data_IF_991982687652
#
_entry.id   IF_991982687652
#
_cell.length_a   1.000
_cell.length_b   1.000
_cell.length_c   1.000
_cell.angle_alpha   90.00
_cell.angle_beta   90.00
_cell.angle_gamma   90.00
#
_symmetry.space_group_name_H-M   'P 1'
#
loop_
_entity.id
_entity.type
_entity.pdbx_description
1 polymer ?
#
# COMPACT_ATOMS: atom_id res chain seq x y z
N UNK A 1 2.09 -29.18 -25.37
CA UNK A 1 3.01 -28.40 -24.67
C UNK A 1 2.68 -28.93 -23.36
N UNK A 2 3.51 -28.86 -22.50
CA UNK A 2 3.33 -28.29 -20.99
C UNK A 2 2.80 -27.34 -20.03
N UNK A 3 2.45 -27.09 -19.18
CA UNK A 3 1.95 -26.28 -17.92
C UNK A 3 2.87 -26.11 -16.83
N UNK A 4 3.24 -25.21 -16.40
CA UNK A 4 3.89 -24.76 -15.33
C UNK A 4 3.44 -23.67 -14.42
N UNK A 5 3.40 -23.19 -13.42
CA UNK A 5 3.53 -21.69 -12.60
C UNK A 5 4.81 -21.63 -11.92
N UNK A 6 4.99 -20.86 -11.52
CA UNK A 6 6.52 -20.48 -10.67
C UNK A 6 5.41 -19.61 -8.94
N UNK A 7 4.39 -20.57 -8.66
CA UNK A 7 3.92 -19.61 -7.57
C UNK A 7 2.75 -20.01 -7.41
N UNK A 8 1.90 -19.82 -6.17
CA UNK A 8 0.34 -19.96 -5.85
C UNK A 8 0.61 -19.37 -4.05
N UNK A 9 -1.10 -18.41 -4.70
CA UNK A 9 -1.15 -17.38 -3.31
C UNK A 9 -1.84 -18.52 -2.14
N UNK A 10 -0.94 -18.94 -0.64
CA UNK A 10 -0.85 -19.03 -0.07
C UNK A 10 -1.93 -18.79 0.86
N UNK A 11 -2.69 -17.57 0.95
CA UNK A 11 -3.60 -16.93 1.55
C UNK A 11 -4.51 -17.89 2.16
N UNK A 12 -4.92 -18.54 0.97
CA UNK A 12 -6.29 -18.86 0.89
C UNK A 12 -7.71 -18.50 0.57
N UNK A 13 -8.77 -18.92 -0.41
CA UNK A 13 -9.57 -18.00 -1.20
C UNK A 13 -10.36 -17.01 0.29
N UNK A 14 -10.90 -17.59 1.07
CA UNK A 14 -11.28 -16.34 2.70
C UNK A 14 -10.12 -15.93 3.45
N UNK A 15 -8.92 -16.16 2.86
CA UNK A 15 -7.70 -15.66 3.52
C UNK A 15 -7.56 -16.50 5.45
N UNK A 16 -8.07 -17.93 4.97
CA UNK A 16 -7.77 -18.71 5.76
C UNK A 16 -6.81 -18.91 6.88
N UNK A 17 -5.25 -18.74 6.39
CA UNK A 17 -4.13 -18.51 6.66
C UNK A 17 -3.85 -17.32 7.36
N UNK A 18 -4.29 -16.04 7.03
CA UNK A 18 -4.41 -15.18 7.69
C UNK A 18 -5.13 -15.06 9.01
N UNK A 19 -6.53 -15.11 9.49
CA UNK A 19 -7.09 -15.83 10.26
C UNK A 19 -6.42 -16.87 11.27
N UNK A 20 -6.04 -17.93 11.13
CA UNK A 20 -5.07 -19.03 11.60
C UNK A 20 -3.83 -18.17 12.07
N UNK A 21 -3.28 -17.52 11.43
CA UNK A 21 -2.02 -16.80 12.13
C UNK A 21 -2.41 -15.68 13.27
N UNK A 22 -3.00 -15.02 12.88
CA UNK A 22 -3.93 -13.79 13.88
C UNK A 22 -4.57 -14.39 15.01
N UNK A 23 -5.12 -15.79 15.30
CA UNK A 23 -5.37 -16.50 16.03
C UNK A 23 -4.29 -17.20 17.04
N UNK A 24 -3.22 -17.64 16.32
CA UNK A 24 -2.24 -17.85 17.29
C UNK A 24 -1.60 -17.24 17.53
N UNK A 25 -1.04 -15.64 16.91
CA UNK A 25 -0.81 -14.67 17.93
C UNK A 25 -1.21 -14.39 18.83
N UNK A 26 -2.46 -14.22 18.57
CA UNK A 26 -3.52 -13.33 19.69
C UNK A 26 -3.83 -14.54 20.97
N UNK A 27 -3.36 -15.66 21.00
CA UNK A 27 -3.08 -17.20 21.84
C UNK A 27 -4.58 -17.98 22.10
N UNK A 28 -5.26 -17.80 20.80
CA UNK A 28 -6.69 -18.32 20.81
C UNK A 28 -6.77 -19.46 19.71
N UNK A 29 -5.75 -19.90 19.76
CA UNK A 29 -5.40 -21.58 18.96
C UNK A 29 -3.82 -21.83 18.99
N UNK A 30 -3.56 -23.40 19.08
CA UNK A 30 -2.35 -24.09 19.22
C UNK A 30 -1.60 -23.83 17.79
N UNK A 31 -0.41 -24.37 17.89
CA UNK A 31 0.83 -24.80 17.11
C UNK A 31 0.00 -25.72 16.04
N UNK A 32 -0.55 -26.75 16.75
CA UNK A 32 -1.06 -28.21 15.60
C UNK A 32 -2.21 -27.22 15.02
N UNK A 33 -3.29 -26.53 15.63
CA UNK A 33 -4.39 -25.72 14.79
C UNK A 33 -3.79 -25.00 13.47
N UNK A 34 -2.83 -24.15 14.06
CA UNK A 34 -1.95 -23.20 12.32
C UNK A 34 -1.31 -24.39 11.52
N UNK A 35 -0.37 -25.21 12.36
CA UNK A 35 -0.48 -25.92 11.26
C UNK A 35 -1.00 -27.28 10.58
N UNK A 36 -2.65 -27.45 10.62
CA UNK A 36 -3.38 -27.87 10.41
C UNK A 36 -3.71 -26.99 9.17
N UNK A 37 -4.36 -26.05 9.67
CA UNK A 37 -4.88 -25.20 8.35
C UNK A 37 -3.65 -25.17 7.18
N UNK A 38 -2.63 -24.66 7.90
CA UNK A 38 -2.06 -24.54 6.84
C UNK A 38 -1.49 -25.85 5.90
N UNK A 39 -1.34 -26.95 6.08
CA UNK A 39 -1.54 -28.10 5.73
C UNK A 39 -2.99 -28.56 5.08
N UNK A 40 -3.96 -28.10 5.52
CA UNK A 40 -5.10 -28.50 4.27
C UNK A 40 -5.10 -27.23 3.36
N UNK A 41 -4.54 -25.60 3.74
CA UNK A 41 -4.74 -24.76 2.45
C UNK A 41 -3.67 -25.33 0.85
N UNK A 42 -2.04 -26.35 1.93
CA UNK A 42 -1.13 -26.85 0.74
C UNK A 42 -2.04 -27.99 0.22
N UNK A 43 -2.21 -28.94 0.34
CA UNK A 43 -3.25 -30.43 0.04
C UNK A 43 -4.77 -29.29 -0.98
N UNK A 44 -5.34 -28.07 -0.56
CA UNK A 44 -6.19 -27.68 -1.39
C UNK A 44 -5.66 -27.03 -2.64
N UNK A 45 -4.66 -26.62 -2.26
CA UNK A 45 -3.89 -25.77 -3.78
C UNK A 45 -2.96 -26.70 -3.91
N UNK A 46 -2.32 -27.90 -3.71
CA UNK A 46 -2.10 -29.00 -5.41
C UNK A 46 -3.04 -29.73 -5.63
N UNK A 47 -4.21 -29.83 -4.93
CA UNK A 47 -4.93 -30.64 -5.53
C UNK A 47 -5.31 -29.20 -6.63
N UNK A 48 -6.59 -28.88 -6.30
CA UNK A 48 -6.64 -27.54 -7.20
C UNK A 48 -5.61 -27.24 -8.74
N UNK A 49 -3.94 -27.21 -8.41
CA UNK A 49 -3.29 -27.19 -9.80
C UNK A 49 -3.65 -28.79 -10.18
N UNK A 50 -3.48 -29.32 -9.94
CA UNK A 50 -3.32 -30.71 -10.49
C UNK A 50 -4.93 -30.92 -10.89
N UNK A 51 -6.28 -30.81 -10.86
CA UNK A 51 -7.28 -30.81 -11.41
C UNK A 51 -7.29 -29.92 -12.60
N UNK A 52 -6.84 -28.27 -12.50
CA UNK A 52 -6.74 -28.05 -13.33
C UNK A 52 -5.78 -28.56 -14.57
N UNK A 53 -4.88 -29.67 -14.49
CA UNK A 53 -4.45 -29.92 -15.56
C UNK A 53 -3.12 -29.30 -15.38
N UNK A 54 -2.06 -28.90 -14.18
CA UNK A 54 -1.26 -28.84 -14.30
C UNK A 54 -0.04 -29.74 -14.08
N UNK A 55 0.58 -29.77 -15.11
CA UNK A 55 1.80 -31.16 -15.33
C UNK A 55 2.68 -30.99 -13.86
N UNK A 56 2.83 -29.52 -13.71
CA UNK A 56 4.10 -28.81 -13.14
C UNK A 56 3.67 -27.47 -12.17
N UNK A 57 3.86 -27.96 -10.83
CA UNK A 57 2.98 -27.61 -9.31
C UNK A 57 4.31 -27.38 -8.69
N UNK A 58 4.08 -26.02 -8.25
CA UNK A 58 5.14 -25.54 -7.65
C UNK A 58 3.96 -24.90 -6.25
N UNK A 59 5.06 -25.06 -4.89
CA UNK A 59 6.44 -25.90 -4.49
C UNK A 59 7.70 -25.05 -4.86
N UNK A 60 8.63 -24.48 -4.35
CA UNK A 60 8.39 -24.49 -2.70
C UNK A 60 8.02 -22.90 -2.48
N UNK A 61 6.72 -23.22 -2.18
CA UNK A 61 5.77 -21.78 -2.60
C UNK A 61 4.84 -21.23 -1.00
N UNK A 62 4.54 -22.45 -0.11
CA UNK A 62 3.70 -21.89 0.87
C UNK A 62 5.00 -21.33 1.75
N UNK A 63 4.53 -20.15 2.74
CA UNK A 63 5.24 -20.14 4.13
C UNK A 63 4.07 -19.55 5.35
N UNK A 64 4.52 -19.13 6.36
CA UNK A 64 3.89 -18.95 7.11
C UNK A 64 3.66 -17.74 7.43
N UNK A 65 4.59 -16.77 6.96
CA UNK A 65 5.16 -15.04 7.19
C UNK A 65 5.59 -14.98 5.53
N UNK A 66 6.81 -15.31 5.41
CA UNK A 66 7.72 -15.42 4.36
C UNK A 66 8.77 -16.03 3.69
N UNK A 67 8.68 -16.19 2.83
CA UNK A 67 9.79 -17.74 1.89
C UNK A 67 10.96 -16.64 1.88
N UNK A 68 11.38 -15.87 2.06
CA UNK A 68 13.21 -15.28 2.62
C UNK A 68 13.37 -15.38 4.07
N UNK A 69 12.34 -15.25 4.86
CA UNK A 69 12.34 -15.64 6.06
C UNK A 69 12.49 -16.87 6.71
N UNK A 70 11.24 -17.93 5.79
CA UNK A 70 11.92 -19.14 5.66
C UNK A 70 13.23 -19.98 4.98
N UNK A 71 13.85 -19.34 4.32
CA UNK A 71 15.04 -19.16 4.04
C UNK A 71 16.24 -18.89 4.92
N UNK A 72 16.09 -17.57 5.60
CA UNK A 72 16.99 -17.30 6.81
C UNK A 72 16.57 -18.52 7.96
N UNK A 73 15.60 -18.85 8.09
CA UNK A 73 15.41 -20.09 9.41
C UNK A 73 16.40 -21.46 8.74
N UNK A 74 15.58 -21.78 7.47
CA UNK A 74 16.37 -22.80 7.08
C UNK A 74 17.95 -23.14 7.03
N UNK A 75 18.84 -21.93 6.96
CA UNK A 75 19.45 -21.66 7.08
C UNK A 75 20.59 -21.36 8.48
N UNK A 76 19.51 -21.50 9.41
CA UNK A 76 20.10 -21.18 10.56
C UNK A 76 20.31 -19.92 11.23
N UNK A 77 20.30 -19.32 10.19
CA UNK A 77 20.56 -17.56 10.04
C UNK A 77 19.88 -16.51 10.93
N UNK A 78 19.85 -17.08 12.52
CA UNK A 78 19.04 -16.03 13.34
C UNK A 78 19.86 -14.81 14.06
N UNK A 79 19.81 -13.27 13.81
CA UNK A 79 19.98 -12.43 14.79
C UNK A 79 20.74 -12.78 16.71
N UNK A 80 21.59 -12.93 16.85
CA UNK A 80 21.76 -13.01 18.51
C UNK A 80 20.82 -12.91 19.58
N UNK A 81 20.22 -11.34 19.57
CA UNK A 81 19.31 -11.31 20.14
C UNK A 81 18.14 -12.09 20.48
N UNK A 82 18.09 -12.90 19.35
CA UNK A 82 16.88 -13.99 19.43
C UNK A 82 16.83 -14.99 20.31
N UNK A 83 18.00 -15.05 20.81
CA UNK A 83 18.90 -16.18 21.55
C UNK A 83 18.48 -17.40 21.20
N UNK A 84 18.47 -18.08 19.57
CA UNK A 84 18.58 -19.36 19.50
C UNK A 84 19.34 -19.84 19.82
N UNK A 85 19.58 -21.24 20.41
CA UNK A 85 20.70 -21.76 20.48
C UNK A 85 21.10 -23.09 19.90
N UNK A 86 20.20 -23.27 18.60
CA UNK A 86 20.91 -24.33 17.79
C UNK A 86 19.51 -24.83 17.57
N UNK A 87 19.33 -25.92 16.78
CA UNK A 87 18.21 -27.28 16.25
C UNK A 87 17.55 -26.98 15.31
N UNK A 88 15.93 -27.16 15.53
CA UNK A 88 15.16 -27.28 14.79
C UNK A 88 14.48 -25.61 14.99
N UNK A 89 14.27 -24.65 13.59
CA UNK A 89 13.40 -23.63 14.53
C UNK A 89 12.15 -23.49 14.76
N UNK A 90 11.72 -23.08 15.87
CA UNK A 90 10.27 -22.89 16.19
C UNK A 90 9.27 -22.13 16.03
N UNK A 91 8.14 -22.22 16.14
CA UNK A 91 7.28 -20.63 15.84
C UNK A 91 7.12 -19.39 16.55
N UNK A 92 8.10 -19.51 17.62
CA UNK A 92 8.15 -18.56 18.83
C UNK A 92 9.51 -17.70 18.31
N UNK A 93 11.13 -18.45 17.56
CA UNK A 93 12.11 -17.94 17.30
C UNK A 93 11.49 -17.10 15.45
N UNK A 94 10.51 -18.48 14.90
CA UNK A 94 10.38 -17.61 13.40
C UNK A 94 9.64 -16.76 13.69
N UNK A 95 8.11 -16.39 14.22
CA UNK A 95 7.88 -15.07 14.95
C UNK A 95 8.30 -14.11 14.98
N UNK A 96 9.18 -14.45 16.25
CA UNK A 96 10.11 -13.33 16.74
C UNK A 96 10.96 -12.44 16.00
N UNK A 97 11.24 -12.99 14.70
CA UNK A 97 12.10 -12.72 13.93
C UNK A 97 11.08 -11.73 12.50
N UNK A 98 9.98 -12.53 12.49
CA UNK A 98 8.80 -11.99 11.15
C UNK A 98 8.21 -10.64 12.08
N UNK A 99 8.05 -10.08 13.36
CA UNK A 99 7.36 -9.70 14.11
C UNK A 99 8.06 -8.39 15.22
N UNK A 100 8.85 -9.21 15.87
CA UNK A 100 9.25 -8.69 17.23
C UNK A 100 8.58 -9.57 18.33
N UNK A 101 9.08 -9.47 19.48
CA UNK A 101 8.20 -9.87 20.40
C UNK A 101 8.77 -8.57 21.56
N UNK A 102 8.08 -8.62 23.05
CA UNK A 102 7.80 -7.68 23.80
C UNK A 102 9.51 -7.16 24.45
N UNK A 103 10.27 -7.90 23.98
CA UNK A 103 11.72 -7.84 24.95
C UNK A 103 12.89 -7.14 22.95
N UNK A 104 12.32 -7.60 22.52
CA UNK A 104 13.05 -7.30 20.82
C UNK A 104 12.52 -7.29 19.57
N UNK A 105 12.85 -6.31 18.71
CA UNK A 105 12.37 -5.52 17.83
C UNK A 105 12.30 -6.83 16.79
N UNK A 106 11.24 -6.61 15.70
CA UNK A 106 11.29 -7.40 14.42
C UNK A 106 12.63 -7.20 13.35
N UNK A 107 13.07 -8.27 12.64
CA UNK A 107 14.01 -8.11 11.64
C UNK A 107 13.44 -6.69 10.59
N UNK A 108 14.44 -5.98 9.59
CA UNK A 108 14.21 -5.40 8.85
C UNK A 108 13.12 -5.91 7.65
N UNK A 109 12.16 -5.08 7.41
CA UNK A 109 10.99 -5.47 6.11
C UNK A 109 11.78 -4.61 5.00
N UNK A 110 11.61 -5.00 3.57
CA UNK A 110 11.24 -4.27 2.39
C UNK A 110 10.78 -4.92 1.50
N UNK A 111 10.58 -4.07 0.46
CA UNK A 111 9.89 -4.59 -1.05
C UNK A 111 10.86 -5.35 -1.31
N UNK A 112 9.93 -6.91 -2.01
CA UNK A 112 10.47 -7.31 -2.79
C UNK A 112 10.11 -7.27 -4.67
N UNK A 113 11.57 -6.42 -5.07
CA UNK A 113 11.84 -5.85 -6.09
C UNK A 113 10.62 -4.97 -6.72
N UNK A 114 10.39 -5.36 -7.44
CA UNK A 114 9.10 -3.94 -7.88
C UNK A 114 7.58 -4.29 -7.52
N UNK A 115 7.40 -4.71 -6.42
CA UNK A 115 6.22 -5.65 -6.34
C UNK A 115 6.20 -4.70 -5.38
N UNK A 116 4.65 -5.17 -5.01
CA UNK A 116 3.98 -4.54 -3.32
C UNK A 116 4.12 -5.89 -2.31
N UNK A 117 4.63 -6.86 -2.52
CA UNK A 117 4.71 -7.69 -1.42
C UNK A 117 6.18 -6.89 -0.84
N UNK A 118 6.32 -7.49 0.51
CA UNK A 118 7.61 -7.41 1.22
C UNK A 118 8.22 -8.83 2.24
N UNK A 119 9.43 -8.99 2.23
CA UNK A 119 10.10 -9.93 2.66
C UNK A 119 11.02 -9.47 3.58
N UNK A 120 11.45 -9.93 4.65
CA UNK A 120 12.31 -9.93 5.63
C UNK A 120 13.51 -9.73 4.94
N UNK A 121 14.67 -9.59 5.56
CA UNK A 121 16.06 -8.83 4.46
C UNK A 121 17.00 -9.75 5.89
N UNK A 122 17.89 -10.29 5.17
CA UNK A 122 18.25 -11.24 5.95
C UNK A 122 19.30 -10.52 6.71
N UNK A 123 19.77 -10.96 7.67
CA UNK A 123 20.72 -9.88 9.01
C UNK A 123 21.60 -11.08 8.84
N UNK A 124 22.70 -10.36 8.19
CA UNK A 124 23.82 -11.52 8.30
C UNK A 124 25.25 -10.81 8.75
N UNK A 125 26.01 -11.37 9.83
CA UNK A 125 27.59 -10.82 9.87
C UNK A 125 28.55 -11.80 10.02
N UNK A 126 29.77 -11.23 10.64
CA UNK A 126 30.61 -12.23 10.60
C UNK A 126 30.86 -13.49 11.46
N UNK A 127 29.78 -13.56 12.53
CA UNK A 127 29.69 -14.31 13.37
C UNK A 127 28.74 -15.73 13.18
N UNK A 128 27.42 -15.30 12.09
CA UNK A 128 26.41 -15.96 11.24
C UNK A 128 26.83 -17.46 10.95
N UNK A 129 26.51 -18.59 11.73
CA UNK A 129 26.77 -19.49 11.87
C UNK A 129 25.50 -20.28 10.92
N UNK A 130 25.75 -21.06 9.10
CA UNK A 130 24.87 -21.39 8.68
C UNK A 130 24.55 -22.96 9.16
N UNK A 131 23.79 -23.49 9.34
CA UNK A 131 23.32 -25.22 9.25
C UNK A 131 21.87 -25.43 8.51
N UNK A 132 21.91 -26.34 8.21
CA UNK A 132 21.02 -26.87 7.83
C UNK A 132 19.45 -27.21 8.67
N UNK A 133 19.06 -26.10 8.84
CA UNK A 133 17.95 -26.07 9.66
C UNK A 133 16.29 -26.63 9.47
N UNK A 134 15.73 -26.20 7.92
CA UNK A 134 14.38 -26.45 7.52
C UNK A 134 14.49 -27.48 6.72
N UNK A 135 13.67 -28.54 6.43
CA UNK A 135 14.03 -29.41 5.20
C UNK A 135 12.54 -28.90 4.08
N UNK A 136 11.95 -28.10 4.25
CA UNK A 136 10.69 -27.64 3.43
C UNK A 136 11.04 -27.71 2.10
N UNK A 137 11.99 -27.00 1.53
CA UNK A 137 11.50 -26.98 0.27
C UNK A 137 11.86 -28.63 -1.01
N UNK A 138 12.65 -29.32 -0.39
CA UNK A 138 13.13 -30.30 -0.93
C UNK A 138 12.37 -31.43 -1.08
N UNK A 139 10.85 -31.69 -0.09
CA UNK A 139 10.02 -32.01 -0.14
C UNK A 139 8.95 -31.41 -1.21
N UNK A 140 9.07 -30.11 -1.52
CA UNK A 140 7.86 -29.69 -2.60
C UNK A 140 8.80 -29.20 -3.78
N UNK A 141 10.05 -29.08 -4.28
CA UNK A 141 10.75 -29.04 -5.10
C UNK A 141 9.90 -30.12 -6.25
N UNK A 142 10.21 -31.74 -6.37
CA UNK A 142 9.56 -32.59 -7.32
C UNK A 142 8.42 -32.40 -8.56
N UNK A 143 7.89 -31.20 -8.09
CA UNK A 143 6.65 -31.26 -8.40
C UNK A 143 6.69 -30.62 -9.76
N UNK A 144 7.33 -29.41 -9.71
CA UNK A 144 7.13 -28.39 -10.50
C UNK A 144 8.15 -27.68 -12.24
N UNK A 145 8.26 -28.38 -13.01
CA UNK A 145 8.97 -27.98 -14.24
C UNK A 145 8.48 -27.84 -15.46
N UNK A 146 8.23 -26.98 -16.11
CA UNK A 146 8.18 -26.75 -17.41
C UNK A 146 7.53 -25.25 -18.40
N UNK A 147 7.87 -24.27 -18.95
CA UNK A 147 7.68 -23.84 -19.88
C UNK A 147 6.05 -22.59 -19.85
N UNK A 148 6.76 -21.43 -21.12
CA UNK A 148 6.47 -20.19 -21.16
C UNK A 148 6.70 -18.95 -21.76
N UNK A 149 5.95 -18.15 -22.11
CA UNK A 149 5.66 -16.23 -22.91
C UNK A 149 6.48 -15.52 -23.56
N UNK A 150 6.31 -14.71 -24.21
CA UNK A 150 5.88 -13.35 -24.36
C UNK A 150 6.58 -11.82 -25.46
N UNK A 151 5.64 -10.63 -25.72
CA UNK A 151 5.92 -9.61 -26.17
C UNK A 151 5.62 -8.46 -25.74
N UNK A 152 6.20 -7.34 -26.45
CA UNK A 152 5.67 -5.67 -25.32
C UNK A 152 6.01 -4.38 -26.59
N UNK A 153 6.31 -2.81 -26.89
CA UNK A 153 6.15 -1.96 -25.68
C UNK A 153 6.06 -0.73 -26.70
N UNK A 154 6.06 0.64 -26.08
CA UNK A 154 5.81 2.02 -26.32
C UNK A 154 6.41 3.49 -25.50
N UNK A 155 6.48 4.65 -25.96
CA UNK A 155 6.18 5.76 -25.11
C UNK A 155 6.90 7.57 -25.56
N UNK A 156 5.59 8.68 -25.05
CA UNK A 156 6.13 9.81 -24.77
C UNK A 156 6.41 11.01 -23.65
N UNK A 157 6.29 12.52 -23.69
CA UNK A 157 5.79 13.53 -23.11
C UNK A 157 6.28 14.20 -21.90
N UNK A 158 6.14 15.75 -21.63
CA UNK A 158 6.48 16.23 -20.13
C UNK A 158 5.28 17.27 -20.10
N UNK A 159 5.47 17.95 -18.51
CA UNK A 159 4.84 19.30 -18.04
C UNK A 159 5.18 19.84 -16.96
N UNK A 160 4.89 21.23 -16.82
CA UNK A 160 5.74 22.15 -15.58
C UNK A 160 4.87 23.29 -14.90
N UNK A 161 5.22 23.71 -13.89
CA UNK A 161 4.72 24.95 -13.20
C UNK A 161 5.45 26.31 -13.68
N UNK A 162 4.68 27.34 -13.62
CA UNK A 162 5.46 28.63 -14.71
C UNK A 162 6.44 28.89 -14.04
N UNK A 163 6.42 29.42 -12.79
CA UNK A 163 7.11 30.59 -11.65
C UNK A 163 8.55 29.22 -10.30
N UNK A 164 8.99 29.90 -10.21
CA UNK A 164 10.35 29.35 -9.60
C UNK A 164 9.71 29.09 -7.74
N UNK A 165 10.65 28.73 -6.93
CA UNK A 165 10.26 27.97 -5.61
C UNK A 165 10.18 29.44 -5.09
N UNK A 166 11.17 30.37 -5.09
CA UNK A 166 11.35 31.39 -3.90
C UNK A 166 10.14 32.29 -4.04
N UNK A 167 9.47 32.49 -5.40
CA UNK A 167 8.79 33.58 -5.47
C UNK A 167 7.88 33.01 -5.04
N UNK A 168 7.73 31.61 -5.04
CA UNK A 168 6.21 30.82 -4.50
C UNK A 168 6.04 30.64 -2.65
N UNK A 169 7.40 30.10 -2.19
CA UNK A 169 7.40 30.93 -0.98
C UNK A 169 7.10 32.02 -0.14
N UNK A 170 7.70 32.92 -1.07
CA UNK A 170 7.38 34.36 -0.27
C UNK A 170 5.84 34.77 -0.74
N UNK A 171 5.19 33.98 -1.67
CA UNK A 171 3.18 34.37 -1.88
C UNK A 171 2.81 33.36 -0.70
N UNK A 172 3.35 32.11 -0.33
CA UNK A 172 2.83 31.18 0.70
C UNK A 172 3.32 31.47 1.85
N UNK A 173 3.94 31.90 2.64
CA UNK A 173 4.63 33.17 3.69
C UNK A 173 3.22 34.08 3.95
N UNK A 174 3.30 34.87 3.05
CA UNK A 174 2.58 36.00 3.05
C UNK A 174 1.05 35.54 3.08
N UNK A 175 0.48 34.15 2.96
CA UNK A 175 -0.71 34.17 2.27
C UNK A 175 -1.10 33.07 3.79
N UNK A 176 -0.16 32.27 4.48
CA UNK A 176 -0.36 31.05 5.46
C UNK A 176 0.17 31.38 6.58
N UNK A 177 0.92 32.57 6.65
CA UNK A 177 1.62 33.35 8.15
C UNK A 177 1.90 32.69 8.56
N UNK A 178 2.86 31.02 8.54
CA UNK A 178 3.26 30.50 9.79
C UNK A 178 4.64 30.62 10.36
N UNK A 179 4.71 29.63 11.30
CA UNK A 179 5.50 30.27 12.17
C UNK A 179 7.39 29.57 11.76
N UNK A 180 8.40 29.81 11.99
CA UNK A 180 9.78 29.30 11.53
C UNK A 180 9.87 28.04 11.54
N UNK A 181 9.53 27.20 12.42
CA UNK A 181 9.26 25.76 12.97
C UNK A 181 7.66 25.32 12.81
N UNK A 182 6.82 25.45 11.51
CA UNK A 182 5.27 24.82 11.55
C UNK A 182 5.24 23.36 11.87
N UNK A 183 4.34 23.52 12.63
CA UNK A 183 4.01 21.88 12.77
C UNK A 183 2.86 21.36 12.20
N UNK A 184 2.76 20.18 11.67
CA UNK A 184 1.72 19.63 10.96
C UNK A 184 1.93 17.51 10.88
N UNK A 185 1.17 17.09 10.82
CA UNK A 185 0.69 15.90 10.51
C UNK A 185 0.64 15.24 9.08
N UNK A 186 0.55 13.76 8.93
CA UNK A 186 0.72 13.29 7.10
C UNK A 186 -0.53 12.92 6.92
N UNK A 187 -1.64 12.96 7.98
CA UNK A 187 -3.03 12.56 6.91
C UNK A 187 -4.08 11.65 8.18
N UNK A 188 -4.28 10.77 8.08
CA UNK A 188 -4.77 9.51 8.33
C UNK A 188 -4.88 9.51 10.44
N UNK A 189 -5.89 9.57 10.54
CA UNK A 189 -6.03 9.46 12.46
C UNK A 189 -5.93 7.87 12.39
N UNK A 190 -6.67 7.75 14.19
CA UNK A 190 -6.61 6.20 14.64
C UNK A 190 -7.84 5.58 13.93
N UNK A 191 -7.78 4.87 13.30
CA UNK A 191 -9.25 4.25 12.83
C UNK A 191 -9.95 3.57 13.29
N UNK A 192 -10.90 3.77 14.08
CA UNK A 192 -11.46 3.29 15.07
C UNK A 192 -12.45 1.58 14.83
N UNK A 193 -12.86 0.98 15.59
CA UNK A 193 -13.95 0.00 15.63
C UNK A 193 -15.21 0.78 15.25
N UNK A 194 -15.96 1.27 15.48
CA UNK A 194 -17.21 2.52 15.52
C UNK A 194 -16.92 2.49 13.86
N UNK A 195 -15.67 3.37 13.69
CA UNK A 195 -15.76 3.78 12.45
C UNK A 195 -15.73 2.62 10.95
N UNK A 196 -15.06 1.03 11.58
CA UNK A 196 -14.34 0.10 10.69
C UNK A 196 -16.43 -0.71 10.50
N UNK A 197 -17.18 -0.12 11.57
CA UNK A 197 -18.48 -0.84 11.88
C UNK A 197 -19.39 0.21 10.74
N UNK A 198 -19.53 1.53 10.78
CA UNK A 198 -20.27 2.36 10.04
C UNK A 198 -19.92 2.11 9.05
N UNK A 199 -18.59 2.37 8.19
CA UNK A 199 -18.18 2.25 6.66
C UNK A 199 -18.50 1.40 6.28
N UNK A 200 -18.34 0.00 6.93
CA UNK A 200 -19.03 -1.84 6.76
C UNK A 200 -20.27 -1.51 6.16
N UNK A 201 -21.13 -0.78 7.44
CA UNK A 201 -23.27 -1.24 7.17
C UNK A 201 -23.40 -0.03 6.11
N UNK A 202 -22.74 0.91 6.21
CA UNK A 202 -22.97 1.77 4.88
C UNK A 202 -22.99 1.18 3.20
N UNK A 203 -21.81 0.71 3.41
CA UNK A 203 -21.13 0.09 2.23
C UNK A 203 -22.19 -1.59 1.86
N UNK A 204 -22.70 -2.08 2.92
CA UNK A 204 -24.08 -2.79 2.57
C UNK A 204 -24.97 -2.95 2.71
N UNK A 205 -25.26 -1.56 2.40
CA UNK A 205 -26.51 -0.75 2.59
C UNK A 205 -27.97 -1.34 3.61
N UNK A 206 -26.91 -1.39 4.40
CA UNK A 206 -28.15 -1.62 5.91
C UNK A 206 -28.44 -0.04 6.78
N UNK A 207 -28.04 0.82 6.49
CA UNK A 207 -28.41 1.67 7.39
C UNK A 207 -29.82 2.78 6.09
N UNK A 208 -31.13 2.49 6.12
CA UNK A 208 -32.18 3.32 5.29
C UNK A 208 -31.84 4.91 6.13
N UNK A 209 -31.48 5.16 6.27
CA UNK A 209 -31.36 6.71 6.36
C UNK A 209 -29.90 7.65 5.60
N UNK A 210 -30.58 8.16 5.18
CA UNK A 210 -29.47 8.89 4.10
C UNK A 210 -28.51 10.12 4.42
N UNK A 211 -28.87 10.58 6.01
CA UNK A 211 -27.57 11.49 6.58
C UNK A 211 -26.80 10.43 7.59
N UNK A 212 -26.85 9.12 7.83
CA UNK A 212 -26.57 8.88 9.06
C UNK A 212 -24.81 8.75 9.45
N UNK A 213 -24.20 8.03 7.85
CA UNK A 213 -22.86 7.42 7.63
C UNK A 213 -21.88 9.16 7.73
N UNK A 214 -22.61 10.38 6.79
CA UNK A 214 -21.87 11.67 6.73
C UNK A 214 -22.28 12.60 8.30
N UNK A 215 -23.07 11.78 8.99
CA UNK A 215 -23.19 12.58 10.65
C UNK A 215 -21.62 12.20 11.37
N UNK A 216 -21.51 10.57 11.24
CA UNK A 216 -20.66 10.25 12.21
C UNK A 216 -19.19 10.49 11.83
N UNK A 217 -18.87 10.31 10.04
CA UNK A 217 -17.89 10.33 9.86
C UNK A 217 -17.54 12.22 9.81
N UNK A 218 -18.14 13.14 9.92
CA UNK A 218 -18.40 14.54 10.52
C UNK A 218 -18.30 14.75 11.90
N UNK A 219 -18.63 14.02 12.70
CA UNK A 219 -18.53 14.22 14.31
C UNK A 219 -17.00 13.73 14.78
N UNK A 220 -16.35 12.74 13.79
CA UNK A 220 -14.95 12.04 14.36
C UNK A 220 -13.89 13.66 13.40
N UNK A 221 -14.52 14.10 12.37
CA UNK A 221 -13.49 14.95 11.85
C UNK A 221 -13.42 16.14 12.84
N UNK A 222 -14.74 16.30 13.40
CA UNK A 222 -14.57 17.25 14.46
C UNK A 222 -13.94 17.02 15.86
N UNK A 223 -13.58 16.29 15.89
CA UNK A 223 -12.61 15.40 17.04
C UNK A 223 -11.22 15.82 16.74
N UNK A 224 -10.74 15.26 15.39
CA UNK A 224 -9.29 15.35 15.00
C UNK A 224 -9.27 16.57 14.62
N UNK A 225 -10.35 17.68 13.98
CA UNK A 225 -10.18 18.94 14.41
C UNK A 225 -9.06 19.75 15.65
N UNK A 226 -10.45 19.22 16.02
CA UNK A 226 -10.26 19.83 17.89
C UNK A 226 -9.03 19.38 18.94
N UNK A 227 -8.83 18.30 18.62
CA UNK A 227 -7.48 17.60 19.47
C UNK A 227 -6.07 18.43 18.80
N UNK A 228 -6.39 18.47 16.90
CA UNK A 228 -5.05 19.21 16.92
C UNK A 228 -4.81 20.44 16.88
N UNK A 229 -5.84 21.21 17.45
CA UNK A 229 -6.41 22.34 17.82
C UNK A 229 -5.55 22.92 19.77
N UNK A 230 -6.13 21.76 19.88
CA UNK A 230 -5.70 21.77 21.69
C UNK A 230 -4.27 21.31 21.81
N UNK A 231 -3.70 20.67 20.62
CA UNK A 231 -2.20 20.39 20.51
C UNK A 231 -1.28 21.59 19.88
N UNK A 232 -2.03 22.30 19.95
CA UNK A 232 -1.52 23.84 19.01
C UNK A 232 -0.41 23.41 17.66
N UNK A 233 -1.30 22.44 16.96
CA UNK A 233 -1.09 22.62 15.49
C UNK A 233 -1.06 23.28 14.82
N UNK A 234 0.28 24.10 13.64
CA UNK A 234 0.03 25.17 13.01
C UNK A 234 -0.59 24.47 11.57
N UNK A 235 -0.27 23.71 10.77
CA UNK A 235 -1.23 22.62 9.32
C UNK A 235 -2.02 21.45 9.58
N UNK A 236 -3.36 21.79 9.51
CA UNK A 236 -4.07 20.23 10.03
C UNK A 236 -4.34 19.74 9.27
N UNK A 237 -4.61 18.34 9.82
CA UNK A 237 -5.59 17.16 8.65
C UNK A 237 -6.81 16.83 9.19
N UNK A 238 -7.72 16.33 8.25
CA UNK A 238 -8.98 16.09 8.58
C UNK A 238 -9.44 14.49 9.21
N UNK A 239 -7.99 13.74 9.42
CA UNK A 239 -7.60 12.37 9.91
C UNK A 239 -8.22 11.33 9.15
N UNK A 240 -8.63 11.41 7.58
CA UNK A 240 -8.93 10.44 6.80
C UNK A 240 -10.29 9.17 7.60
N UNK A 241 -10.96 9.58 8.14
CA UNK A 241 -12.16 8.88 8.42
C UNK A 241 -12.88 8.25 7.34
N UNK A 242 -13.20 8.73 6.65
CA UNK A 242 -13.71 8.01 5.44
C UNK A 242 -12.91 7.10 4.47
N UNK A 243 -11.83 7.42 4.66
CA UNK A 243 -11.04 6.57 3.90
C UNK A 243 -10.26 4.71 4.59
N UNK A 244 -11.09 4.05 3.57
CA UNK A 244 -10.61 2.44 3.92
C UNK A 244 -9.54 1.99 3.93
N UNK A 245 -8.89 2.46 2.32
CA UNK A 245 -7.38 2.87 1.75
C UNK A 245 -7.55 3.59 1.00
N UNK A 246 -6.20 3.84 0.52
CA UNK A 246 -5.89 5.40 -0.06
C UNK A 246 -6.02 5.05 -1.79
N UNK A 247 -5.90 4.12 -1.97
CA UNK A 247 -6.11 3.79 -3.61
C UNK A 247 -7.24 3.01 -3.98
N UNK A 248 -8.16 2.42 -3.22
CA UNK A 248 -9.58 1.82 -3.29
C UNK A 248 -10.20 3.31 -3.23
N UNK A 249 -9.88 4.17 -2.30
CA UNK A 249 -11.15 5.42 -2.14
C UNK A 249 -11.33 6.65 -3.41
N UNK A 250 -9.96 6.50 -4.13
CA UNK A 250 -10.04 7.03 -5.81
C UNK A 250 -10.41 6.23 -6.43
N UNK A 251 -10.19 5.28 -6.84
CA UNK A 251 -10.39 4.05 -7.73
C UNK A 251 -12.24 3.98 -8.04
N UNK A 252 -12.72 4.14 -6.59
CA UNK A 252 -14.16 3.80 -6.20
C UNK A 252 -15.18 4.93 -6.79
N UNK A 253 -14.19 6.51 -7.25
CA UNK A 253 -14.92 7.96 -7.97
C UNK A 253 -14.22 7.98 -9.24
N UNK A 254 -13.52 7.00 -9.60
CA UNK A 254 -13.06 7.48 -11.21
C UNK A 254 -13.45 6.21 -11.98
N UNK A 255 -13.87 6.54 -13.35
CA UNK A 255 -14.08 5.93 -14.28
C UNK A 255 -12.81 5.19 -14.91
N UNK A 256 -13.02 3.63 -15.36
CA UNK A 256 -11.87 3.22 -15.78
C UNK A 256 -11.81 2.13 -14.69
N UNK A 257 -11.93 2.06 -13.65
CA UNK A 257 -11.78 1.14 -12.23
C UNK A 257 -12.97 0.12 -11.91
N UNK A 258 -12.42 -0.94 -12.05
CA UNK A 258 -13.22 -2.08 -11.42
C UNK A 258 -12.60 -2.43 -9.91
N UNK A 259 -13.62 -3.43 -8.92
CA UNK A 259 -12.99 -3.48 -7.59
C UNK A 259 -14.04 -4.87 -7.53
N UNK A 260 -13.24 -6.07 -7.01
CA UNK A 260 -13.51 -7.25 -6.47
C UNK A 260 -13.88 -7.13 -5.12
N UNK A 261 -14.47 -8.53 -4.79
CA UNK A 261 -15.27 -8.40 -2.95
C UNK A 261 -13.74 -9.63 -2.36
N UNK A 262 -13.00 -10.64 -3.48
CA UNK A 262 -12.64 -11.31 -3.26
C UNK A 262 -10.68 -11.23 -3.28
N UNK A 263 -10.72 -10.67 -3.94
CA UNK A 263 -9.77 -10.39 -5.00
C UNK A 263 -8.20 -9.98 -3.91
N UNK A 264 -7.89 -10.25 -2.94
CA UNK A 264 -6.71 -10.32 -1.78
C UNK A 264 -5.57 -10.89 -2.44
N UNK A 265 -4.22 -9.83 -2.33
CA UNK A 265 -3.49 -10.16 -2.96
C UNK A 265 -2.44 -9.85 -1.49
N UNK A 266 -1.18 -10.55 -0.77
CA UNK A 266 -0.49 -10.86 0.26
C UNK A 266 0.39 -9.27 0.25
N UNK A 267 0.59 -8.72 0.84
CA UNK A 267 1.76 -7.60 1.20
C UNK A 267 2.72 -7.95 1.83
N UNK A 268 2.26 -7.81 3.29
CA UNK A 268 3.24 -8.36 4.34
C UNK A 268 2.71 -9.19 5.35
N UNK A 269 3.53 -10.24 5.42
CA UNK A 269 3.04 -11.34 6.56
C UNK A 269 0.69 -11.88 6.56
N UNK A 270 0.49 -11.67 7.70
CA UNK A 270 -1.18 -11.57 7.54
C UNK A 270 -1.71 -10.52 6.77
N UNK A 271 -1.12 -9.35 6.29
CA UNK A 271 -1.71 -8.36 6.10
C UNK A 271 -1.93 -8.41 4.17
N UNK A 272 -2.55 -8.53 3.71
CA UNK A 272 -3.47 -8.65 2.66
C UNK A 272 -3.88 -7.35 2.19
N UNK A 273 -3.76 -6.46 0.75
CA UNK A 273 -4.31 -5.69 0.38
C UNK A 273 -5.14 -6.24 -0.95
N UNK A 274 -6.17 -5.34 -1.51
CA UNK A 274 -7.68 -5.45 -2.46
C UNK A 274 -7.69 -4.67 -3.94
N UNK A 275 -5.56 -4.53 -4.71
CA UNK A 275 -6.10 -3.69 -5.29
C UNK A 275 -7.25 -3.38 -6.34
N UNK A 276 -7.58 -2.31 -6.77
CA UNK A 276 -8.23 -2.47 -7.86
C UNK A 276 -7.75 -2.23 -8.98
N UNK A 277 -8.55 -2.64 -10.01
CA UNK A 277 -8.26 -2.83 -11.88
C UNK A 277 -8.62 -1.75 -12.39
N UNK A 278 -7.31 -1.25 -13.07
CA UNK A 278 -7.96 -0.50 -14.20
C UNK A 278 -8.18 -1.16 -15.96
N UNK A 279 -9.10 -1.18 -16.33
CA UNK A 279 -9.59 -1.97 -17.07
C UNK A 279 -10.19 -1.01 -18.31
N UNK A 280 -10.09 0.37 -17.95
CA UNK A 280 -10.48 1.04 -19.48
C UNK A 280 -10.04 2.75 -18.85
N UNK A 281 -10.52 3.28 -20.30
CA UNK A 281 -9.73 5.42 -19.85
C UNK A 281 -10.17 5.74 -18.94
N UNK A 282 -8.94 6.22 -17.65
CA UNK A 282 -9.11 6.97 -16.56
C UNK A 282 -9.55 8.23 -16.89
N UNK A 283 -11.21 9.08 -15.92
CA UNK A 283 -10.97 10.17 -15.66
C UNK A 283 -11.93 10.46 -14.86
N UNK A 284 -11.86 11.92 -13.93
CA UNK A 284 -12.44 12.09 -12.92
C UNK A 284 -14.26 12.58 -13.61
N UNK A 285 -15.29 12.27 -13.09
CA UNK A 285 -16.43 12.56 -13.55
C UNK A 285 -16.84 13.73 -12.70
N UNK A 286 -16.85 13.49 -11.50
CA UNK A 286 -17.11 14.35 -10.45
C UNK A 286 -16.16 14.53 -9.29
N UNK A 287 -16.32 15.58 -8.37
CA UNK A 287 -15.44 15.76 -6.88
C UNK A 287 -15.36 14.19 -5.53
N UNK A 288 -14.33 14.39 -5.73
CA UNK A 288 -13.85 12.79 -4.89
C UNK A 288 -14.05 13.21 -3.16
N UNK A 289 -13.28 14.19 -2.78
CA UNK A 289 -12.64 15.10 -1.80
C UNK A 289 -12.79 16.08 -1.41
N UNK A 290 -13.13 16.91 -1.85
CA UNK A 290 -13.74 18.82 -1.79
C UNK A 290 -14.53 18.39 -1.01
N UNK A 291 -15.50 17.91 -0.85
CA UNK A 291 -16.42 17.76 0.30
C UNK A 291 -15.79 17.49 1.89
N UNK A 292 -15.30 16.62 2.05
CA UNK A 292 -14.49 16.21 3.29
C UNK A 292 -13.80 17.66 3.96
N UNK A 293 -13.16 17.67 2.63
CA UNK A 293 -11.97 19.10 2.98
C UNK A 293 -11.97 19.94 3.25
N UNK A 294 -13.30 21.13 2.58
CA UNK A 294 -14.21 21.89 2.40
C UNK A 294 -14.91 22.02 3.95
N UNK A 295 -15.59 20.90 4.51
CA UNK A 295 -15.89 20.48 5.64
C UNK A 295 -15.22 20.65 6.98
N UNK A 296 -14.19 19.93 6.64
CA UNK A 296 -13.31 20.28 7.86
C UNK A 296 -12.20 21.90 7.81
N UNK A 297 -12.00 22.35 6.83
CA UNK A 297 -11.80 23.47 6.79
C UNK A 297 -12.35 24.84 7.45
N UNK A 298 -13.64 24.14 7.29
CA UNK A 298 -15.15 25.36 7.81
C UNK A 298 -14.96 25.16 9.22
N UNK A 299 -14.13 23.93 9.88
CA UNK A 299 -14.64 23.85 11.69
C UNK A 299 -13.06 24.98 12.25
N UNK A 300 -12.46 25.44 11.62
CA UNK A 300 -10.92 25.77 11.80
C UNK A 300 -10.44 27.34 11.08
N UNK A 301 -9.82 28.03 11.93
CA UNK A 301 -9.26 29.40 11.29
C UNK A 301 -7.61 28.61 10.97
N UNK A 302 -7.26 27.66 11.55
CA UNK A 302 -6.21 27.01 10.78
C UNK A 302 -6.11 26.73 9.42
N UNK A 303 -4.71 26.51 8.70
CA UNK A 303 -4.90 25.90 7.25
C UNK A 303 -4.88 24.37 7.69
N UNK A 304 -6.21 23.97 6.91
CA UNK A 304 -6.66 22.46 6.53
C UNK A 304 -5.99 22.06 5.20
N UNK A 305 -5.68 20.69 5.33
CA UNK A 305 -4.03 19.77 3.76
C UNK A 305 -6.00 19.34 3.45
N UNK A 306 -6.11 19.78 2.13
CA UNK A 306 -6.41 19.11 1.14
C UNK A 306 -5.52 17.05 0.98
N UNK A 307 -5.89 16.49 0.92
CA UNK A 307 -5.23 15.04 0.71
C UNK A 307 -5.56 14.38 -0.27
N UNK A 308 -4.21 14.00 -1.17
CA UNK A 308 -5.05 12.92 -2.30
C UNK A 308 -3.48 12.12 -2.59
N UNK A 309 -3.84 11.03 -3.23
CA UNK A 309 -2.74 10.40 -3.84
C UNK A 309 -2.48 10.33 -4.69
N UNK A 310 -1.17 10.38 -5.46
CA UNK A 310 -0.58 10.49 -6.56
C UNK A 310 -0.74 9.57 -7.45
N UNK A 311 -0.89 10.21 -8.87
CA UNK A 311 -0.41 8.95 -10.02
C UNK A 311 -0.27 7.70 -10.20
N UNK A 312 1.18 8.03 -9.68
CA UNK A 312 1.88 6.81 -9.98
C UNK A 312 1.55 5.70 -8.70
N UNK A 313 1.61 6.03 -7.82
CA UNK A 313 0.41 5.65 -7.21
C UNK A 313 -0.37 4.80 -6.60
N UNK A 314 -1.96 5.29 -7.33
CA UNK A 314 -2.78 4.57 -7.83
C UNK A 314 -2.13 4.01 -8.79
N UNK A 315 -1.78 4.16 -9.84
CA UNK A 315 -1.13 3.13 -10.83
C UNK A 315 -0.56 1.90 -10.25
N UNK A 316 0.56 1.91 -9.63
CA UNK A 316 0.91 0.81 -8.75
C UNK A 316 0.44 -0.24 -8.11
N UNK A 317 -0.27 0.79 -6.75
CA UNK A 317 -0.88 -0.35 -6.42
C UNK A 317 -2.34 -0.34 -6.57
N UNK A 318 -3.04 -0.58 -8.50
CA UNK A 318 -3.98 -1.33 -9.00
C UNK A 318 -3.22 -2.33 -9.65
N UNK A 319 -3.80 -3.15 -10.37
CA UNK A 319 -3.76 -4.18 -11.18
C UNK A 319 -3.96 -2.96 -12.75
N UNK A 320 -2.79 -3.02 -13.18
CA UNK A 320 -2.70 -1.95 -14.52
C UNK A 320 -3.38 -2.95 -15.46
N UNK A 321 -3.97 -2.41 -16.96
CA UNK A 321 -4.18 -2.62 -18.09
C UNK A 321 -2.86 -2.76 -18.69
N UNK A 322 -2.90 -3.79 -19.83
CA UNK A 322 -1.91 -4.37 -20.46
C UNK A 322 -2.18 -4.38 -22.11
N UNK A 323 -3.35 -3.77 -22.55
CA UNK A 323 -3.64 -3.53 -23.74
C UNK A 323 -2.64 -2.31 -24.34
N UNK A 324 -2.48 -0.87 -23.72
CA UNK A 324 -1.79 0.28 -23.39
C UNK A 324 -0.68 0.29 -22.57
N UNK A 325 0.34 1.28 -22.59
CA UNK A 325 1.41 1.47 -22.18
C UNK A 325 1.58 2.30 -20.47
N UNK A 326 2.35 1.66 -19.53
CA UNK A 326 1.57 2.13 -18.20
C UNK A 326 2.01 3.51 -17.98
N UNK A 327 2.28 4.82 -18.52
CA UNK A 327 2.19 5.51 -19.00
C UNK A 327 1.13 6.34 -19.21
N UNK A 328 0.74 6.26 -20.44
CA UNK A 328 -0.61 6.88 -21.01
C UNK A 328 -1.66 6.51 -19.50
N UNK A 329 -2.00 5.30 -19.02
CA UNK A 329 -2.35 5.48 -17.80
C UNK A 329 -2.20 6.11 -17.31
N UNK A 330 -1.28 6.61 -16.87
CA UNK A 330 -0.85 7.30 -15.54
C UNK A 330 -0.93 8.60 -15.67
N UNK A 331 -0.82 9.10 -16.96
CA UNK A 331 -1.29 10.80 -17.49
C UNK A 331 -2.68 10.32 -17.31
N UNK A 332 -3.62 9.58 -17.77
CA UNK A 332 -4.82 10.05 -17.62
C UNK A 332 -5.28 9.92 -16.07
N UNK A 333 -4.64 9.53 -15.32
CA UNK A 333 -4.90 9.70 -13.63
C UNK A 333 -4.40 10.59 -13.30
N UNK A 334 -3.64 11.27 -14.42
CA UNK A 334 -2.52 12.72 -13.16
C UNK A 334 -3.60 13.95 -13.86
N UNK A 335 -4.29 13.97 -15.32
CA UNK A 335 -5.42 14.46 -15.55
C UNK A 335 -6.72 14.47 -14.65
N UNK A 336 -7.15 13.34 -14.15
CA UNK A 336 -7.88 12.93 -13.05
C UNK A 336 -7.93 13.34 -12.08
N UNK A 337 -7.01 14.05 -11.43
CA UNK A 337 -6.09 14.08 -10.06
C UNK A 337 -6.26 15.59 -10.04
N UNK A 338 -5.49 15.99 -11.03
CA UNK A 338 -5.35 17.66 -11.58
C UNK A 338 -6.62 18.15 -11.24
N UNK A 339 -7.40 17.61 -11.56
CA UNK A 339 -8.82 18.33 -12.20
C UNK A 339 -9.85 18.17 -10.48
N UNK A 340 -8.64 17.25 -9.58
CA UNK A 340 -9.38 17.37 -8.18
C UNK A 340 -8.65 18.23 -7.40
N UNK A 341 -7.28 18.55 -8.02
CA UNK A 341 -6.33 19.57 -7.25
C UNK A 341 -7.53 21.12 -7.49
N UNK A 342 -7.54 21.56 -8.41
CA UNK A 342 -8.08 22.72 -8.94
C UNK A 342 -9.56 22.57 -8.65
N UNK A 343 -10.21 21.69 -8.17
CA UNK A 343 -11.43 21.59 -7.69
C UNK A 343 -11.22 21.94 -6.12
N UNK A 344 -10.15 21.77 -5.52
CA UNK A 344 -9.60 21.69 -3.80
C UNK A 344 -8.95 23.36 -3.72
N UNK A 345 -8.42 23.85 -4.62
CA UNK A 345 -8.22 25.24 -4.22
C UNK A 345 -9.15 26.25 -4.60
N UNK A 346 -10.31 25.72 -5.60
CA UNK A 346 -11.31 26.06 -5.95
C UNK A 346 -12.40 26.60 -4.78
N UNK A 347 -12.43 25.39 -4.18
CA UNK A 347 -13.34 25.26 -2.49
C UNK A 347 -12.22 25.98 -1.56
N UNK A 348 -11.17 26.42 -1.56
CA UNK A 348 -10.51 27.31 0.03
C UNK A 348 -9.15 26.47 0.08
N UNK A 349 -9.19 25.38 -0.23
CA UNK A 349 -8.01 24.70 0.25
C UNK A 349 -6.79 25.00 -0.10
N UNK A 350 -5.78 25.70 0.54
CA UNK A 350 -4.82 26.31 0.50
C UNK A 350 -3.91 25.43 0.57
N UNK A 351 -3.70 24.35 1.27
CA UNK A 351 -2.22 23.27 1.32
C UNK A 351 -3.28 21.96 0.67
N UNK A 352 -2.55 21.53 -0.22
CA UNK A 352 -3.05 20.25 -0.66
C UNK A 352 -1.72 19.21 -0.67
N UNK A 353 -1.41 18.20 -0.03
CA UNK A 353 -0.68 17.05 0.44
C UNK A 353 -1.12 15.80 -1.10
N UNK A 354 -0.28 15.81 -2.05
CA UNK A 354 -0.15 14.67 -2.91
C UNK A 354 0.73 13.60 -2.60
N UNK A 355 0.31 12.18 -2.45
CA UNK A 355 0.97 11.03 -1.25
C UNK A 355 1.39 11.04 -2.77
N UNK A 356 2.92 9.94 -3.07
CA UNK A 356 3.55 9.48 -3.83
C UNK A 356 4.85 8.32 -3.52
N UNK A 357 3.69 7.25 -2.40
CA UNK A 357 4.53 6.38 -1.68
C UNK A 357 4.89 5.26 -2.40
N UNK A 358 4.52 5.30 -3.84
CA UNK A 358 4.91 3.24 -5.06
C UNK A 358 5.75 4.18 -5.57
N UNK A 359 6.72 5.44 -5.84
CA UNK A 359 7.25 6.38 -7.09
C UNK A 359 8.44 5.54 -7.25
N UNK A 360 8.78 4.89 -5.62
CA UNK A 360 10.77 4.24 -5.78
C UNK A 360 10.00 3.01 -5.95
N UNK A 361 8.85 2.41 -5.51
CA UNK A 361 8.66 1.25 -5.69
C UNK A 361 8.18 0.54 -7.04
N UNK A 362 7.90 1.37 -8.17
CA UNK A 362 7.79 0.76 -9.64
C UNK A 362 8.71 1.44 -10.53
N UNK A 363 10.13 1.51 -9.66
CA UNK A 363 11.46 2.15 -10.28
C UNK A 363 11.65 0.73 -11.28
N UNK A 364 12.39 0.78 -12.16
CA UNK A 364 13.18 -0.48 -13.12
C UNK A 364 14.09 -0.98 -12.73
N UNK A 365 14.15 -2.21 -12.35
CA UNK A 365 15.02 -3.07 -11.53
C UNK A 365 16.90 -2.89 -12.49
N UNK A 366 16.97 -2.47 -13.86
CA UNK A 366 17.66 -2.08 -14.38
C UNK A 366 17.98 0.11 -14.50
N UNK A 367 19.17 0.17 -14.24
CA UNK A 367 19.51 0.75 -14.17
C UNK A 367 19.34 2.15 -15.60
N UNK A 368 19.87 1.11 -16.49
CA UNK A 368 19.73 2.04 -17.87
C UNK A 368 18.16 2.44 -18.36
N UNK A 369 16.82 1.29 -17.50
CA UNK A 369 15.33 1.72 -17.75
C UNK A 369 14.77 2.77 -16.97
N UNK A 370 15.88 3.13 -15.43
CA UNK A 370 15.21 3.75 -14.90
C UNK A 370 15.03 5.52 -15.31
N UNK A 371 15.77 6.36 -15.98
CA UNK A 371 15.68 7.52 -16.67
C UNK A 371 14.13 7.58 -17.59
N UNK A 372 14.20 6.55 -18.01
CA UNK A 372 12.57 6.61 -18.67
C UNK A 372 11.45 6.46 -18.05
N UNK A 373 11.71 5.80 -17.00
CA UNK A 373 10.59 5.54 -15.71
C UNK A 373 10.36 6.86 -15.14
N UNK A 374 11.20 7.59 -14.55
CA UNK A 374 11.87 8.74 -13.48
C UNK A 374 11.34 9.62 -14.35
N UNK A 375 11.14 10.00 -15.68
CA UNK A 375 10.85 11.12 -16.66
C UNK A 375 9.03 11.00 -16.58
N UNK A 376 8.43 9.92 -17.08
CA UNK A 376 6.79 9.72 -16.39
C UNK A 376 6.22 10.12 -15.61
N UNK A 377 7.00 9.29 -14.75
CA UNK A 377 6.41 9.19 -13.19
C UNK A 377 6.62 10.55 -12.68
N UNK A 378 8.03 11.39 -12.55
CA UNK A 378 7.74 12.90 -12.13
C UNK A 378 7.04 13.96 -13.05
N UNK A 379 6.74 13.64 -14.42
CA UNK A 379 5.93 14.27 -15.35
C UNK A 379 4.56 14.20 -14.56
N UNK A 380 3.76 12.92 -14.77
CA UNK A 380 2.63 12.58 -14.05
C UNK A 380 2.63 13.69 -12.78
N UNK A 381 3.69 13.26 -11.98
CA UNK A 381 3.20 13.96 -10.66
C UNK A 381 2.79 15.59 -10.66
N UNK A 382 3.80 16.45 -12.06
CA UNK A 382 3.61 17.95 -12.48
C UNK A 382 2.67 18.15 -13.17
N UNK A 383 1.61 17.22 -13.62
CA UNK A 383 0.83 17.09 -14.58
C UNK A 383 -0.42 17.85 -13.23
N UNK A 384 -0.63 17.20 -12.21
CA UNK A 384 -1.40 17.25 -10.84
C UNK A 384 -0.99 18.70 -10.24
N UNK A 385 -0.17 19.40 -10.28
CA UNK A 385 -0.52 20.53 -9.57
C UNK A 385 0.06 21.50 -10.34
N UNK A 386 0.47 21.55 -11.72
CA UNK A 386 0.65 22.80 -13.16
C UNK A 386 0.14 23.83 -12.56
N UNK A 387 -1.03 23.53 -11.98
CA UNK A 387 -2.02 24.60 -12.55
C UNK A 387 -2.36 25.80 -11.38
N UNK A 388 -1.78 24.95 -10.07
CA UNK A 388 -2.16 26.00 -9.33
C UNK A 388 -1.60 27.25 -8.90
N UNK A 389 -2.46 28.19 -8.17
CA UNK A 389 -1.73 29.51 -8.04
C UNK A 389 -0.22 29.08 -7.30
N UNK A 390 0.60 30.46 -6.69
CA UNK A 390 1.27 30.47 -6.45
C UNK A 390 1.52 30.58 -4.49
N UNK A 391 0.43 30.93 -4.28
CA UNK A 391 -0.14 30.78 -2.77
C UNK A 391 -0.43 29.28 -2.12
N UNK A 392 -0.48 28.63 -3.18
CA UNK A 392 -1.51 27.12 -2.79
C UNK A 392 -0.18 26.27 -2.78
N UNK A 393 0.26 25.79 -1.10
CA UNK A 393 1.59 24.84 -1.18
C UNK A 393 1.12 23.38 -1.68
N UNK A 394 1.77 23.03 -2.18
CA UNK A 394 1.79 21.13 -2.36
C UNK A 394 2.99 20.32 -1.79
N UNK A 395 2.70 20.22 -0.60
CA UNK A 395 3.51 19.42 -0.02
C UNK A 395 3.57 17.63 -0.73
N UNK A 396 4.23 16.74 -0.58
CA UNK A 396 4.69 15.74 -1.36
C UNK A 396 4.98 14.79 0.07
N UNK A 397 4.24 13.66 0.75
CA UNK A 397 4.41 12.89 1.58
C UNK A 397 5.58 11.20 0.54
N UNK A 398 6.30 10.82 0.86
CA UNK A 398 6.68 9.45 1.12
C UNK A 398 7.33 8.30 1.80
N UNK A 399 7.24 7.32 1.73
CA UNK A 399 7.60 6.40 2.93
C UNK A 399 8.81 6.33 2.66
N UNK A 400 9.82 6.46 1.63
CA UNK A 400 11.05 6.30 1.31
C UNK A 400 11.43 7.65 0.50
N UNK A 401 12.40 8.38 1.73
CA UNK A 401 13.08 9.56 1.46
C UNK A 401 14.25 9.03 1.40
N UNK A 402 14.62 9.01 -0.19
CA UNK A 402 15.87 9.06 -0.91
C UNK A 402 15.97 8.94 -2.66
N UNK A 403 14.95 10.14 -3.09
CA UNK A 403 15.00 10.17 -4.39
C UNK A 403 15.85 10.97 -5.01
N UNK A 404 16.77 11.49 -5.99
CA UNK A 404 17.40 12.34 -6.33
C UNK A 404 17.00 13.53 -6.81
#
# INVERSE_FOLDING_TARGET
MASHIVGYPRMGPKRELKFALESFWDGKSSADDLQKVATDLRCSIWKQMADAGIKYIPSNTFSYYDQVLDTTAMLGAVPERYNYTGGEIGFDIYFSMARGNASVPAMEMTKWFDTNYHFIVPELGPNTKFTYSSHKAVSEYKEAKAAFLLAAALKGSDHRRVTNVSARLDAQQKKLNLPILPTTTIGSFPQTMDLRRVRREYKANKWVLPNNMPFAIKEEISKVVKLQEELDIDVLVHGEPERNDMVEYFGEQLSGFAFTVNGWVQSYGSRCVKPPIIYGDVSRPKAMTVFWSKMAQSMTARPMKGMLTGPVTILNWSFVRNDQPRFETCYQIALAIKKEVEDLEAAGIQVIQIDEAALREGLPLRKSEQAFYLDWAVHSFRITNCGVQDTTQVPLSSSNASVP
#
